data_IF_784034508670
#
_entry.id   IF_784034508670
#
_cell.length_a   1.000
_cell.length_b   1.000
_cell.length_c   1.000
_cell.angle_alpha   90.00
_cell.angle_beta   90.00
_cell.angle_gamma   90.00
#
_symmetry.space_group_name_H-M   'P 1'
#
loop_
_entity.id
_entity.type
_entity.pdbx_description
1 polymer ?
#
# COMPACT_ATOMS: atom_id res chain seq x y z
N UNK A 1 1.34 18.87 58.58
CA UNK A 1 2.17 19.61 57.51
C UNK A 1 2.60 18.43 56.90
N UNK A 2 2.74 17.34 57.52
CA UNK A 2 3.67 16.53 57.05
C UNK A 2 2.84 15.76 55.74
N UNK A 3 1.34 15.54 55.97
CA UNK A 3 1.11 14.69 54.98
C UNK A 3 0.14 15.10 53.33
N UNK A 4 0.58 16.26 53.65
CA UNK A 4 0.37 17.30 52.09
C UNK A 4 1.77 17.03 51.01
N UNK A 5 2.63 17.13 51.65
CA UNK A 5 4.35 17.13 50.76
C UNK A 5 4.42 15.51 50.84
N UNK A 6 3.82 14.50 51.57
CA UNK A 6 3.84 12.61 51.21
C UNK A 6 3.24 12.47 49.91
N UNK A 7 1.68 13.58 49.72
CA UNK A 7 0.94 13.17 48.75
C UNK A 7 1.45 13.54 47.50
N UNK A 8 2.28 14.87 47.78
CA UNK A 8 2.45 15.93 46.29
C UNK A 8 3.55 15.34 45.71
N UNK A 9 4.40 14.37 46.78
CA UNK A 9 6.02 13.32 46.46
C UNK A 9 5.36 12.29 45.58
N UNK A 10 4.33 11.55 46.12
CA UNK A 10 3.96 10.79 45.25
C UNK A 10 2.76 10.95 44.16
N UNK A 11 2.26 11.65 43.97
CA UNK A 11 1.49 11.93 42.81
C UNK A 11 3.01 12.49 41.92
N UNK A 12 3.40 13.18 41.79
CA UNK A 12 4.77 13.24 40.96
C UNK A 12 5.68 11.97 40.78
N UNK A 13 5.56 11.56 41.66
CA UNK A 13 6.44 10.18 41.05
C UNK A 13 6.03 9.10 40.31
N UNK A 14 4.36 9.20 40.47
CA UNK A 14 3.36 8.31 39.58
C UNK A 14 3.39 9.07 38.59
N UNK A 15 3.27 10.71 38.15
CA UNK A 15 3.17 11.17 36.65
C UNK A 15 4.71 11.39 36.02
N UNK A 16 5.68 10.95 36.88
CA UNK A 16 7.16 10.28 36.50
C UNK A 16 7.24 8.74 35.39
N UNK A 17 6.72 7.99 36.46
CA UNK A 17 6.93 6.90 35.48
C UNK A 17 6.05 6.39 34.69
N UNK A 18 4.52 7.57 34.50
CA UNK A 18 3.96 7.08 33.25
C UNK A 18 4.60 7.85 32.28
N UNK A 19 5.48 9.34 32.08
CA UNK A 19 6.08 9.60 31.44
C UNK A 19 7.28 8.63 30.93
N UNK A 20 7.97 7.77 31.93
CA UNK A 20 9.64 7.20 31.33
C UNK A 20 8.61 6.00 30.79
N UNK A 21 7.29 5.19 30.95
CA UNK A 21 6.78 4.20 30.23
C UNK A 21 6.08 5.02 28.69
N UNK A 22 5.85 5.96 28.35
CA UNK A 22 5.44 6.53 27.52
C UNK A 22 6.35 6.25 26.44
N UNK A 23 7.72 7.11 27.35
CA UNK A 23 8.93 7.39 26.29
C UNK A 23 9.37 6.08 25.89
N UNK A 24 9.62 4.82 26.84
CA UNK A 24 10.18 3.42 26.82
C UNK A 24 9.29 3.12 25.16
N UNK A 25 8.20 2.82 25.85
CA UNK A 25 6.89 2.51 24.39
C UNK A 25 6.88 3.14 22.89
N UNK A 26 7.31 4.52 23.33
CA UNK A 26 7.80 5.23 21.89
C UNK A 26 8.90 4.79 21.07
N UNK A 27 9.88 4.52 22.13
CA UNK A 27 11.35 4.31 21.24
C UNK A 27 11.20 2.90 20.93
N UNK A 28 10.95 2.60 21.90
CA UNK A 28 10.69 0.73 20.79
C UNK A 28 9.68 0.92 20.04
N UNK A 29 8.75 1.29 19.72
CA UNK A 29 8.34 1.37 18.52
C UNK A 29 8.71 1.75 17.91
N UNK A 30 9.90 3.10 17.78
CA UNK A 30 10.27 3.71 16.66
C UNK A 30 11.51 2.77 16.20
N UNK A 31 12.03 1.49 17.16
CA UNK A 31 13.47 0.91 16.72
C UNK A 31 12.54 -0.07 15.57
N UNK A 32 11.13 -0.99 16.07
CA UNK A 32 10.74 -2.00 15.21
C UNK A 32 10.45 -1.20 14.17
N UNK A 33 9.87 0.29 13.92
CA UNK A 33 9.48 0.61 12.57
C UNK A 33 11.04 0.45 11.50
N UNK A 34 12.07 1.00 12.21
CA UNK A 34 13.25 1.33 11.51
C UNK A 34 13.72 -0.41 11.03
N UNK A 35 13.64 -1.11 11.81
CA UNK A 35 14.22 -2.94 11.41
C UNK A 35 12.88 -3.04 10.61
N UNK A 36 11.97 -2.83 10.56
CA UNK A 36 11.03 -3.35 9.57
C UNK A 36 11.06 -2.95 7.98
N UNK A 37 11.46 -1.72 8.08
CA UNK A 37 11.85 -0.47 7.30
C UNK A 37 13.31 -1.33 6.45
N UNK A 38 14.33 -1.48 6.82
CA UNK A 38 15.84 -2.04 6.42
C UNK A 38 15.38 -3.40 6.02
N UNK A 39 14.74 -4.70 6.82
CA UNK A 39 13.88 -5.47 6.35
C UNK A 39 13.30 -6.00 5.02
N UNK A 40 12.39 -4.83 4.78
CA UNK A 40 11.65 -4.73 3.48
C UNK A 40 12.57 -4.18 2.58
N UNK A 41 13.44 -3.23 2.90
CA UNK A 41 14.86 -2.92 1.41
C UNK A 41 15.23 -3.93 1.43
N UNK A 42 15.82 -4.88 1.97
CA UNK A 42 16.98 -6.27 1.88
C UNK A 42 15.95 -6.91 1.10
N UNK A 43 14.80 -7.05 1.40
CA UNK A 43 13.65 -8.32 0.38
C UNK A 43 13.29 -7.63 -0.86
N UNK A 44 13.21 -5.93 -1.19
CA UNK A 44 13.20 -5.19 -2.39
C UNK A 44 14.40 -5.90 -3.23
N UNK A 45 15.57 -5.66 -2.58
CA UNK A 45 17.01 -5.42 -3.39
C UNK A 45 17.04 -6.90 -3.82
N UNK A 46 16.65 -7.98 -3.17
CA UNK A 46 17.22 -9.84 -3.05
C UNK A 46 15.93 -9.77 -4.62
N UNK A 47 14.57 -9.39 -4.55
CA UNK A 47 13.83 -9.37 -5.36
C UNK A 47 14.02 -8.72 -6.69
N UNK A 48 14.96 -7.79 -6.54
CA UNK A 48 15.20 -6.90 -7.64
C UNK A 48 15.92 -7.29 -8.39
N UNK A 49 17.88 -7.89 -7.84
CA UNK A 49 18.34 -9.27 -8.15
C UNK A 49 17.93 -9.94 -8.79
N UNK A 50 16.81 -10.83 -8.13
CA UNK A 50 15.90 -11.88 -8.93
C UNK A 50 15.52 -11.87 -10.22
N UNK A 51 15.22 -10.77 -10.61
CA UNK A 51 14.28 -9.89 -11.73
C UNK A 51 12.74 -10.42 -11.47
N UNK A 52 12.68 -10.44 -10.44
CA UNK A 52 10.72 -10.90 -9.19
C UNK A 52 10.36 -9.44 -9.50
N UNK A 53 10.68 -8.65 -9.44
CA UNK A 53 9.70 -7.32 -9.30
C UNK A 53 8.79 -6.93 -10.41
N UNK A 54 7.33 -7.15 -10.39
CA UNK A 54 6.38 -6.68 -10.72
C UNK A 54 6.46 -4.96 -10.34
N UNK A 55 5.90 -4.10 -11.55
CA UNK A 55 6.15 -2.99 -10.84
C UNK A 55 4.08 -2.54 -11.23
N UNK A 56 3.43 -1.89 -10.19
CA UNK A 56 2.34 -1.07 -10.11
C UNK A 56 2.17 -0.65 -11.27
N UNK A 57 0.92 -1.01 -12.16
CA UNK A 57 0.72 -0.22 -13.21
C UNK A 57 0.05 1.82 -13.07
N UNK A 58 -0.34 1.90 -11.76
CA UNK A 58 -0.54 3.18 -11.38
C UNK A 58 0.51 4.13 -10.55
N UNK A 59 1.17 3.58 -9.71
CA UNK A 59 2.03 4.49 -9.17
C UNK A 59 3.31 4.02 -9.23
N UNK A 60 3.59 3.17 -10.39
CA UNK A 60 5.22 2.52 -10.86
C UNK A 60 6.10 2.14 -9.28
N UNK A 61 5.50 1.88 -8.52
CA UNK A 61 5.92 1.18 -6.99
C UNK A 61 6.51 -0.49 -7.47
N UNK A 62 7.82 -0.60 -6.91
CA UNK A 62 7.92 -2.10 -7.01
C UNK A 62 7.28 -3.17 -6.47
N UNK A 63 6.75 -3.51 -6.73
CA UNK A 63 5.72 -4.96 -5.36
C UNK A 63 6.63 -6.40 -4.92
N UNK A 64 6.57 -6.47 -3.72
CA UNK A 64 7.43 -7.73 -3.39
C UNK A 64 6.84 -8.81 -3.36
N UNK A 65 7.56 -10.00 -3.38
CA UNK A 65 6.30 -11.43 -3.63
C UNK A 65 5.54 -11.13 -2.39
N UNK A 66 4.64 -11.68 -2.69
CA UNK A 66 3.30 -11.56 -1.89
C UNK A 66 2.37 -10.54 -1.91
N UNK A 67 3.08 -9.21 -2.37
CA UNK A 67 1.95 -7.97 -2.33
C UNK A 67 1.85 -8.14 -3.69
N UNK A 68 0.35 -8.17 -3.69
CA UNK A 68 -0.47 -8.14 -4.81
C UNK A 68 -1.57 -6.61 -5.18
N UNK A 69 -1.88 -6.74 -6.33
CA UNK A 69 -2.68 -5.58 -7.08
C UNK A 69 -4.28 -5.92 -6.38
N UNK A 70 -4.80 -4.60 -5.88
CA UNK A 70 -6.16 -4.41 -5.16
C UNK A 70 -6.76 -4.58 -6.36
N UNK A 71 -7.63 -5.73 -6.93
CA UNK A 71 -8.09 -5.60 -8.08
C UNK A 71 -9.55 -6.05 -8.11
N UNK A 72 -10.59 -5.84 -9.13
CA UNK A 72 -11.73 -6.55 -8.95
C UNK A 72 -12.13 -7.18 -10.59
N UNK A 73 -12.53 -8.26 -10.73
CA UNK A 73 -12.64 -9.00 -11.99
C UNK A 73 -14.65 -8.38 -11.58
N UNK A 74 -15.08 -8.32 -13.11
CA UNK A 74 -16.46 -8.23 -13.38
C UNK A 74 -16.74 -9.64 -14.20
N UNK A 75 -17.92 -10.33 -13.40
CA UNK A 75 -18.05 -11.38 -13.68
C UNK A 75 -17.39 -12.78 -14.18
N UNK A 76 -16.75 -13.65 -12.98
CA UNK A 76 -16.33 -14.78 -13.52
C UNK A 76 -16.55 -15.67 -14.29
N UNK A 77 -17.15 -15.73 -15.58
CA UNK A 77 -17.42 -16.86 -17.04
C UNK A 77 -16.03 -17.02 -16.94
N UNK A 78 -16.56 -18.43 -17.76
CA UNK A 78 -15.23 -18.89 -18.47
C UNK A 78 -15.45 -18.07 -19.72
N UNK A 79 -15.42 -16.96 -19.70
CA UNK A 79 -14.88 -15.99 -21.20
C UNK A 79 -13.34 -16.12 -20.90
N UNK A 80 -12.78 -15.77 -22.46
CA UNK A 80 -11.40 -15.66 -22.06
C UNK A 80 -10.76 -14.06 -22.26
N UNK A 81 -11.68 -12.89 -21.90
CA UNK A 81 -11.76 -11.75 -22.07
C UNK A 81 -12.97 -11.16 -21.02
N UNK A 82 -12.23 -11.07 -19.85
CA UNK A 82 -12.59 -10.27 -19.05
C UNK A 82 -12.44 -9.03 -18.18
N UNK A 83 -13.89 -8.28 -18.20
CA UNK A 83 -13.09 -6.80 -17.70
C UNK A 83 -12.99 -6.43 -16.22
N UNK A 84 -11.48 -6.14 -16.03
CA UNK A 84 -11.67 -5.78 -14.07
C UNK A 84 -11.17 -4.27 -14.31
N UNK A 85 -11.15 -3.98 -12.95
CA UNK A 85 -10.72 -2.90 -12.79
C UNK A 85 -9.52 -3.09 -11.29
N UNK A 86 -8.39 -1.77 -11.76
CA UNK A 86 -7.31 -2.37 -10.56
C UNK A 86 -7.22 -0.62 -9.72
N UNK A 87 -7.82 -1.09 -8.60
CA UNK A 87 -7.83 -0.07 -7.69
C UNK A 87 -6.35 0.51 -6.98
N UNK A 88 -5.20 -0.51 -7.12
CA UNK A 88 -3.81 0.18 -6.86
C UNK A 88 -3.12 -0.80 -6.28
N UNK A 89 -2.05 -0.99 -5.41
CA UNK A 89 -1.09 -1.64 -4.72
C UNK A 89 -0.95 -1.39 -3.12
N UNK A 90 -0.49 -1.83 -2.40
CA UNK A 90 -0.46 -1.60 -0.88
C UNK A 90 0.08 0.24 -0.87
N UNK A 91 0.77 -0.09 -1.05
CA UNK A 91 1.34 1.71 -1.71
C UNK A 91 0.96 2.69 -2.24
N UNK A 92 -0.10 2.56 -2.75
CA UNK A 92 -0.91 3.67 -3.36
C UNK A 92 -2.47 3.67 -3.14
N UNK A 93 -3.11 2.51 -2.50
CA UNK A 93 -4.21 2.18 -2.23
C UNK A 93 -4.42 1.43 -1.05
N UNK A 94 -5.63 1.59 0.19
CA UNK A 94 -6.34 2.67 0.02
C UNK A 94 -5.54 4.12 0.75
N UNK A 95 -4.80 3.71 0.83
CA UNK A 95 -4.07 5.36 1.94
C UNK A 95 -2.42 5.39 1.10
N UNK A 96 -2.36 6.74 0.60
CA UNK A 96 -1.41 6.70 -0.90
C UNK A 96 -0.34 7.00 0.10
N UNK A 97 1.21 6.66 0.66
CA UNK A 97 2.08 6.53 0.70
C UNK A 97 2.94 8.15 0.51
N UNK A 98 3.61 9.14 1.29
CA UNK A 98 3.90 10.24 1.07
C UNK A 98 4.96 10.11 -0.44
N UNK A 99 4.68 11.16 -1.47
CA UNK A 99 5.27 11.49 -2.37
C UNK A 99 4.94 10.46 -3.46
N UNK A 100 3.91 9.23 -3.10
CA UNK A 100 3.57 8.38 -4.08
C UNK A 100 2.38 8.88 -4.88
N UNK A 101 2.77 9.26 -6.71
CA UNK A 101 1.36 9.90 -7.21
C UNK A 101 0.80 8.54 -8.14
N UNK A 102 -0.74 8.63 -8.45
CA UNK A 102 -1.16 7.49 -8.82
C UNK A 102 -1.79 8.67 -10.59
N UNK A 103 -1.21 7.50 -11.73
CA UNK A 103 -0.71 7.89 -13.06
C UNK A 103 -1.47 7.01 -13.67
N UNK A 104 -2.48 7.40 -14.58
CA UNK A 104 -3.11 6.52 -15.39
C UNK A 104 -1.89 5.93 -16.90
N UNK A 105 -1.24 4.94 -17.32
CA UNK A 105 -0.82 4.89 -18.06
C UNK A 105 -1.21 5.24 -19.68
N UNK A 106 -1.98 5.31 -19.75
CA UNK A 106 -2.81 5.55 -21.27
C UNK A 106 -3.00 6.85 -21.58
N UNK A 107 -3.96 7.36 -20.11
CA UNK A 107 -4.39 9.41 -20.43
C UNK A 107 -2.99 10.08 -19.61
N UNK A 108 -2.17 9.66 -18.95
CA UNK A 108 -1.37 10.48 -18.33
C UNK A 108 -1.55 11.29 -17.18
N UNK A 109 -3.18 10.90 -17.24
CA UNK A 109 -3.43 12.29 -16.01
C UNK A 109 -3.53 11.43 -14.44
N UNK A 110 -3.78 12.04 -13.50
CA UNK A 110 -3.59 11.39 -12.09
C UNK A 110 -5.15 11.31 -11.79
N UNK A 111 -4.95 9.55 -11.62
CA UNK A 111 -6.17 8.93 -10.96
C UNK A 111 -6.46 9.08 -9.19
N UNK A 112 -7.57 9.73 -8.82
CA UNK A 112 -7.80 10.11 -7.46
C UNK A 112 -7.68 8.81 -6.43
N UNK A 113 -7.69 8.71 -5.03
CA UNK A 113 -7.85 7.91 -4.51
C UNK A 113 -9.16 7.28 -4.45
N UNK A 114 -10.11 8.29 -4.50
CA UNK A 114 -11.88 8.13 -3.93
C UNK A 114 -12.28 7.82 -5.46
N UNK A 115 -13.18 6.85 -5.61
CA UNK A 115 -13.76 6.38 -6.80
C UNK A 115 -12.72 5.91 -8.17
N UNK A 116 -11.17 6.54 -8.39
CA UNK A 116 -10.50 6.10 -8.94
C UNK A 116 -9.84 4.76 -9.48
N UNK A 117 -10.18 4.19 -10.50
CA UNK A 117 -9.46 2.92 -10.64
C UNK A 117 -8.80 2.98 -12.11
N UNK A 118 -8.28 1.89 -12.91
CA UNK A 118 -7.91 1.44 -14.03
C UNK A 118 -9.31 0.58 -14.61
N UNK A 119 -9.45 0.65 -16.14
CA UNK A 119 -10.10 0.05 -16.55
C UNK A 119 -8.82 -0.99 -16.82
N UNK A 120 -9.06 -2.59 -16.97
CA UNK A 120 -8.50 -3.16 -17.52
C UNK A 120 -8.82 -4.44 -18.59
N UNK A 121 -8.24 -5.42 -19.18
CA UNK A 121 -9.05 -6.71 -19.33
C UNK A 121 -8.25 -7.53 -19.20
N UNK A 122 -9.05 -8.69 -18.51
CA UNK A 122 -7.67 -10.18 -18.08
C UNK A 122 -7.86 -11.19 -19.27
N UNK A 123 -6.90 -11.78 -19.66
CA UNK A 123 -7.03 -12.59 -20.94
C UNK A 123 -6.84 -14.09 -19.63
N UNK A 124 -7.08 -15.20 -20.25
CA UNK A 124 -7.06 -16.19 -19.65
C UNK A 124 -6.55 -16.88 -20.56
N UNK A 125 -5.15 -17.21 -21.05
CA UNK A 125 -4.44 -18.02 -22.01
C UNK A 125 -4.65 -19.69 -21.54
N UNK A 126 -4.45 -20.10 -22.56
CA UNK A 126 -4.64 -22.14 -22.17
C UNK A 126 -3.64 -22.57 -21.77
N UNK A 127 -2.27 -21.87 -21.57
CA UNK A 127 -1.47 -22.38 -20.56
C UNK A 127 -1.83 -21.66 -19.31
N UNK A 128 -2.57 -21.26 -18.66
CA UNK A 128 -2.89 -20.69 -17.46
C UNK A 128 -1.93 -19.74 -16.98
N UNK A 129 -1.66 -18.95 -17.57
CA UNK A 129 -0.93 -17.45 -17.91
C UNK A 129 -1.97 -16.36 -18.09
N UNK A 130 -2.46 -15.40 -16.70
CA UNK A 130 -2.91 -14.81 -17.03
C UNK A 130 -2.58 -13.21 -17.52
N UNK A 131 -2.86 -12.32 -18.51
CA UNK A 131 -2.72 -11.37 -19.07
C UNK A 131 -3.67 -10.21 -18.58
N UNK A 132 -3.12 -9.12 -18.34
CA UNK A 132 -3.97 -7.86 -17.87
C UNK A 132 -3.61 -6.88 -19.03
N UNK A 133 -3.94 -6.43 -19.49
CA UNK A 133 -3.98 -4.64 -20.45
C UNK A 133 -4.55 -4.27 -20.20
N UNK A 134 -4.16 -2.55 -19.56
CA UNK A 134 -4.59 -1.65 -19.36
C UNK A 134 -5.29 -0.87 -20.66
N UNK A 135 -6.55 -0.43 -20.25
CA UNK A 135 -7.10 -0.27 -21.24
C UNK A 135 -7.46 1.40 -21.09
N UNK A 136 -7.42 2.04 -20.05
CA UNK A 136 -7.79 3.46 -19.72
C UNK A 136 -7.58 3.61 -18.02
N UNK A 137 -8.61 4.75 -17.59
CA UNK A 137 -8.74 4.45 -16.26
C UNK A 137 -10.55 5.23 -15.77
N UNK A 138 -11.05 5.56 -15.03
CA UNK A 138 -12.30 5.95 -14.66
C UNK A 138 -12.66 7.00 -15.18
N UNK A 139 -11.48 7.77 -15.70
CA UNK A 139 -12.02 9.48 -16.41
C UNK A 139 -11.70 9.39 -18.04
N UNK A 140 -10.64 7.92 -18.75
CA UNK A 140 -10.56 8.46 -19.77
C UNK A 140 -10.94 6.92 -20.22
N UNK A 141 -11.24 6.07 -20.09
CA UNK A 141 -12.31 5.01 -20.17
C UNK A 141 -13.81 5.01 -20.39
N UNK A 142 -14.55 6.27 -20.50
CA UNK A 142 -15.77 6.66 -20.22
C UNK A 142 -16.25 7.09 -21.53
N UNK A 143 -14.60 7.70 -22.59
CA UNK A 143 -14.92 8.18 -23.62
C UNK A 143 -14.52 7.85 -24.56
N UNK A 144 -14.71 6.13 -24.48
CA UNK A 144 -14.44 4.99 -25.54
C UNK A 144 -15.14 4.05 -25.29
N UNK A 145 -16.29 4.14 -25.74
CA UNK A 145 -17.35 2.94 -25.71
C UNK A 145 -16.55 1.49 -26.27
#
# INVERSE_FOLDING_TARGET
MSGTLTFILMTAAAILIILLLNFYIKWKAYGESEHRQKLARQKQQEAATKGLLINCPLCNSPLLPGEDLISRVYRPMNVPDQLCTISGCPHCFPKPEPGIKRICPVCHKEVPVKDGHLVARLFNKTSGKKHVIVTGCSQCSKKHP
#
